data_IF_804840640138
#
_entry.id   IF_804840640138
#
_cell.length_a   1.000
_cell.length_b   1.000
_cell.length_c   1.000
_cell.angle_alpha   90.00
_cell.angle_beta   90.00
_cell.angle_gamma   90.00
#
_symmetry.space_group_name_H-M   'P 1'
#
loop_
_entity.id
_entity.type
_entity.pdbx_description
1 polymer ?
#
# COMPACT_ATOMS: atom_id res chain seq x y z
N UNK A 1 -2.63 37.25 -25.78
CA UNK A 1 -3.54 35.99 -26.39
C UNK A 1 -3.01 35.11 -25.27
N UNK A 2 -3.92 34.80 -24.38
CA UNK A 2 -3.50 33.52 -23.66
C UNK A 2 -4.06 32.45 -24.20
N UNK A 3 -3.24 31.14 -23.44
CA UNK A 3 -3.66 29.69 -23.95
C UNK A 3 -3.09 28.70 -22.44
N UNK A 4 -3.94 27.63 -22.70
CA UNK A 4 -3.80 26.76 -21.79
C UNK A 4 -2.84 26.01 -21.86
N UNK A 5 -1.86 25.19 -21.14
CA UNK A 5 -1.06 24.64 -21.65
C UNK A 5 -0.65 23.58 -20.10
N UNK A 6 -0.32 22.13 -20.09
CA UNK A 6 0.04 21.26 -19.25
C UNK A 6 1.62 21.09 -19.64
N UNK A 7 2.22 20.42 -18.34
CA UNK A 7 4.11 20.25 -18.66
C UNK A 7 4.02 18.77 -17.25
N UNK A 8 4.42 18.00 -18.24
CA UNK A 8 4.87 16.68 -17.03
C UNK A 8 6.15 16.63 -17.12
N UNK A 9 6.44 16.14 -16.25
CA UNK A 9 7.81 15.71 -15.81
C UNK A 9 8.47 14.36 -16.61
N UNK A 10 9.50 14.57 -17.47
CA UNK A 10 9.91 13.00 -17.72
C UNK A 10 10.47 11.97 -16.85
N UNK A 11 10.01 11.28 -16.49
CA UNK A 11 10.49 10.19 -15.33
C UNK A 11 11.20 11.33 -13.87
N UNK A 12 10.13 11.74 -13.30
CA UNK A 12 10.75 12.46 -12.04
C UNK A 12 11.79 11.77 -11.32
N UNK A 13 11.70 11.04 -10.79
CA UNK A 13 12.40 10.22 -9.55
C UNK A 13 13.57 10.01 -10.42
N UNK A 14 13.77 9.15 -11.22
CA UNK A 14 15.09 9.00 -11.66
C UNK A 14 16.17 9.98 -12.61
N UNK A 15 15.04 11.43 -12.82
CA UNK A 15 15.27 12.01 -13.86
C UNK A 15 16.23 13.76 -12.79
N UNK A 16 16.02 13.55 -11.55
CA UNK A 16 16.44 14.33 -10.64
C UNK A 16 18.40 14.39 -10.52
N UNK A 17 19.34 15.23 -10.40
CA UNK A 17 20.46 15.22 -10.38
C UNK A 17 20.39 15.90 -8.56
N UNK A 18 21.39 14.67 -8.26
CA UNK A 18 21.94 14.75 -6.73
C UNK A 18 22.21 16.25 -6.21
N UNK A 19 23.27 16.76 -7.11
CA UNK A 19 23.68 18.05 -7.20
C UNK A 19 22.19 18.72 -6.38
N UNK A 20 21.48 18.61 -7.43
CA UNK A 20 20.35 20.20 -7.72
C UNK A 20 19.33 19.07 -6.15
N UNK A 21 19.32 18.49 -5.56
CA UNK A 21 18.71 18.10 -4.24
C UNK A 21 19.47 18.67 -3.18
N UNK A 22 20.83 18.69 -3.38
CA UNK A 22 21.76 19.42 -2.11
C UNK A 22 21.80 20.88 -2.02
N UNK A 23 21.41 21.19 -3.35
CA UNK A 23 21.61 22.69 -3.25
C UNK A 23 20.32 23.28 -3.00
N UNK A 24 19.31 22.78 -3.32
CA UNK A 24 17.65 22.99 -3.29
C UNK A 24 17.74 22.90 -1.38
N UNK A 25 18.44 21.60 -0.75
CA UNK A 25 18.29 21.47 1.07
C UNK A 25 18.99 22.58 1.38
N UNK A 26 20.36 23.23 0.94
CA UNK A 26 21.13 24.33 1.31
C UNK A 26 20.51 25.48 0.85
N UNK A 27 19.50 26.04 -0.22
CA UNK A 27 18.83 27.23 0.34
C UNK A 27 17.57 27.33 0.92
N UNK A 28 17.27 25.86 1.44
CA UNK A 28 15.88 25.82 2.53
C UNK A 28 16.46 25.16 3.84
N UNK A 29 17.68 25.81 4.08
CA UNK A 29 18.40 25.20 5.05
C UNK A 29 17.58 25.74 6.85
N UNK A 30 17.36 27.17 6.37
CA UNK A 30 16.71 27.95 7.50
C UNK A 30 15.27 27.18 7.64
N UNK A 31 14.19 26.69 7.18
CA UNK A 31 13.63 25.89 7.56
C UNK A 31 13.62 24.77 8.30
N UNK A 32 14.67 23.63 7.58
CA UNK A 32 14.67 22.09 7.76
C UNK A 32 15.38 22.26 9.36
N UNK A 33 16.34 23.68 9.37
CA UNK A 33 17.34 23.05 10.45
C UNK A 33 16.59 23.21 11.97
N UNK A 34 15.54 23.66 12.09
CA UNK A 34 14.44 23.40 13.23
C UNK A 34 13.98 22.05 13.67
N UNK A 35 14.00 21.22 12.59
CA UNK A 35 13.31 19.65 12.62
C UNK A 35 14.49 18.74 12.72
N UNK A 36 15.62 18.98 12.65
CA UNK A 36 16.69 17.96 13.30
C UNK A 36 17.66 18.84 13.69
N UNK A 37 18.33 17.74 14.91
CA UNK A 37 19.39 17.85 15.68
C UNK A 37 21.21 18.17 14.41
N UNK A 38 20.79 17.47 13.59
CA UNK A 38 22.25 17.30 12.13
C UNK A 38 22.38 18.92 11.68
N UNK A 39 23.43 19.14 11.99
CA UNK A 39 23.89 20.65 11.01
C UNK A 39 23.93 20.67 9.63
N UNK A 40 24.19 21.75 9.17
CA UNK A 40 24.05 21.46 7.56
C UNK A 40 24.78 20.37 6.14
N UNK A 41 25.89 20.12 7.20
CA UNK A 41 27.17 19.36 6.54
C UNK A 41 27.20 18.29 6.39
N UNK A 42 26.54 17.56 8.05
CA UNK A 42 26.35 16.36 7.99
C UNK A 42 24.80 15.97 7.50
N UNK A 43 23.97 16.42 7.32
CA UNK A 43 22.23 16.61 6.55
C UNK A 43 22.49 15.78 5.67
N UNK A 44 23.18 17.34 4.34
CA UNK A 44 23.93 17.02 2.75
C UNK A 44 24.94 15.83 2.91
N UNK A 45 25.50 15.45 3.82
CA UNK A 45 26.49 13.99 3.04
C UNK A 45 25.77 12.74 4.05
N UNK A 46 24.65 13.21 4.84
CA UNK A 46 24.38 11.54 4.75
C UNK A 46 22.98 11.46 3.55
N UNK A 47 22.44 12.39 3.57
CA UNK A 47 21.18 12.25 1.90
C UNK A 47 21.85 12.25 0.67
N UNK A 48 23.47 12.97 0.61
CA UNK A 48 24.07 12.49 -0.29
C UNK A 48 24.43 10.55 -0.74
N UNK A 49 25.19 9.91 1.00
CA UNK A 49 25.74 8.71 1.16
C UNK A 49 24.55 7.92 0.62
N UNK A 50 22.75 8.38 0.99
CA UNK A 50 21.99 7.62 1.11
C UNK A 50 21.65 7.48 -0.59
N UNK A 51 21.26 8.65 -1.43
CA UNK A 51 21.45 8.53 -2.35
C UNK A 51 22.38 7.41 -3.67
N UNK A 52 23.28 7.88 -3.30
CA UNK A 52 24.83 7.27 -4.06
C UNK A 52 24.79 5.88 -3.68
N UNK A 53 24.28 5.21 -2.76
CA UNK A 53 23.93 3.53 -2.00
C UNK A 53 23.17 2.97 -2.32
N UNK A 54 21.84 3.02 -3.28
CA UNK A 54 21.17 2.63 -3.22
C UNK A 54 21.12 1.57 -4.28
N UNK A 55 20.88 0.19 -3.13
CA UNK A 55 20.89 -1.40 -4.19
C UNK A 55 19.56 -1.91 -4.38
N UNK A 56 19.39 -2.71 -5.37
CA UNK A 56 18.36 -3.26 -5.02
C UNK A 56 18.68 -5.15 -6.12
N UNK A 57 18.11 -5.73 -6.11
CA UNK A 57 18.06 -7.20 -6.15
C UNK A 57 16.92 -7.60 -7.52
N UNK A 58 17.65 -7.96 -8.59
CA UNK A 58 16.55 -7.94 -9.84
C UNK A 58 17.20 -9.59 -10.46
N UNK A 59 16.18 -11.03 -10.64
CA UNK A 59 16.64 -11.43 -11.20
C UNK A 59 18.35 -12.39 -10.51
N UNK A 60 17.99 -12.32 -9.18
CA UNK A 60 19.15 -12.99 -8.40
C UNK A 60 20.21 -12.34 -8.73
N UNK A 61 20.39 -10.65 -9.12
CA UNK A 61 21.13 -9.97 -9.43
C UNK A 61 21.60 -8.86 -8.87
N UNK A 62 21.99 -8.37 -7.93
CA UNK A 62 22.74 -6.99 -7.49
C UNK A 62 22.64 -5.68 -8.58
N UNK A 63 21.95 -4.70 -8.54
CA UNK A 63 22.25 -3.50 -9.38
C UNK A 63 22.14 -2.38 -8.44
N UNK A 64 23.03 -1.37 -8.77
CA UNK A 64 23.25 -0.04 -8.18
C UNK A 64 22.37 1.09 -9.49
N UNK A 65 21.91 1.74 -8.38
CA UNK A 65 21.26 3.08 -8.86
C UNK A 65 21.99 4.10 -9.26
N UNK A 66 22.33 4.45 -10.76
CA UNK A 66 23.46 5.70 -10.63
C UNK A 66 22.81 6.95 -11.17
N UNK A 67 21.64 6.88 -11.01
CA UNK A 67 21.15 8.42 -11.24
C UNK A 67 19.99 8.58 -10.22
N UNK A 68 19.56 9.81 -10.14
CA UNK A 68 18.03 10.20 -9.56
C UNK A 68 17.77 9.54 -8.11
N UNK A 69 16.53 9.70 -7.84
CA UNK A 69 16.14 9.49 -6.76
C UNK A 69 15.65 7.84 -7.01
N UNK A 70 15.79 7.39 -6.21
CA UNK A 70 14.94 5.61 -5.83
C UNK A 70 13.72 5.77 -5.64
N UNK A 71 12.87 4.92 -6.97
CA UNK A 71 11.19 4.78 -7.07
C UNK A 71 11.50 3.87 -5.49
N UNK A 72 9.81 4.17 -4.92
CA UNK A 72 9.80 3.53 -3.43
C UNK A 72 10.56 3.76 -2.68
N UNK A 73 11.73 4.72 -2.36
CA UNK A 73 12.42 5.30 -1.19
C UNK A 73 11.46 6.49 -1.02
N UNK A 74 11.37 6.21 0.81
CA UNK A 74 10.07 6.81 1.53
C UNK A 74 11.00 8.16 1.66
N UNK A 75 12.25 8.57 1.10
CA UNK A 75 13.20 9.98 1.00
C UNK A 75 12.62 10.30 -0.26
N UNK A 76 11.90 9.86 -1.17
CA UNK A 76 12.61 10.39 -2.98
C UNK A 76 11.51 11.23 -3.11
N UNK A 77 9.89 11.12 -2.51
CA UNK A 77 9.27 12.12 -2.46
C UNK A 77 9.37 13.44 -2.26
N UNK A 78 9.67 13.64 -0.89
CA UNK A 78 9.74 14.93 -0.50
C UNK A 78 11.07 15.61 -0.90
N UNK A 79 12.00 14.97 -1.62
CA UNK A 79 13.02 15.31 -2.11
C UNK A 79 12.86 16.14 -3.01
N UNK A 80 12.28 15.26 -4.05
CA UNK A 80 11.77 15.52 -5.37
C UNK A 80 10.89 17.00 -5.63
N UNK A 81 9.92 17.08 -4.45
CA UNK A 81 8.89 18.18 -3.94
C UNK A 81 10.03 19.52 -3.81
N UNK A 82 10.90 18.96 -2.86
CA UNK A 82 11.55 20.31 -2.97
C UNK A 82 12.76 20.93 -4.01
N UNK A 83 12.65 19.66 -4.69
CA UNK A 83 13.26 20.16 -5.86
C UNK A 83 12.59 20.86 -7.21
N UNK A 84 11.51 20.07 -7.33
CA UNK A 84 10.63 21.46 -7.71
C UNK A 84 10.19 22.50 -7.16
N UNK A 85 9.80 22.65 -5.84
CA UNK A 85 9.64 23.98 -5.75
C UNK A 85 11.28 25.03 -5.76
N UNK A 86 11.77 24.31 -5.89
CA UNK A 86 13.45 25.27 -6.11
C UNK A 86 13.40 25.42 -7.36
N UNK A 87 13.00 24.71 -8.59
CA UNK A 87 12.85 24.53 -9.58
C UNK A 87 11.70 26.00 -10.14
N UNK A 88 10.65 26.08 -9.24
CA UNK A 88 9.64 27.06 -9.64
C UNK A 88 9.81 27.96 -8.86
N UNK A 89 10.78 28.47 -8.35
CA UNK A 89 10.75 29.88 -7.50
C UNK A 89 12.14 30.16 -8.25
N UNK A 90 13.11 29.45 -9.17
CA UNK A 90 14.05 30.18 -9.95
C UNK A 90 13.42 30.45 -11.43
N UNK A 91 12.29 29.94 -11.92
CA UNK A 91 11.73 30.34 -12.72
C UNK A 91 10.87 31.09 -13.33
N UNK A 92 10.44 31.49 -12.32
CA UNK A 92 9.52 32.41 -11.61
C UNK A 92 10.32 34.18 -11.86
N UNK A 93 11.20 34.05 -11.34
CA UNK A 93 12.39 35.30 -11.09
C UNK A 93 12.82 35.17 -12.24
N UNK A 94 13.35 34.63 -12.98
CA UNK A 94 14.03 34.47 -14.40
C UNK A 94 12.87 35.06 -15.47
N UNK A 95 11.61 34.87 -15.52
CA UNK A 95 10.51 34.91 -16.64
C UNK A 95 9.92 36.41 -16.52
N UNK A 96 10.07 37.32 -17.23
CA UNK A 96 9.20 38.51 -17.28
C UNK A 96 7.72 38.46 -17.32
N UNK A 97 6.54 37.21 -17.20
CA UNK A 97 5.56 37.72 -17.46
C UNK A 97 5.73 36.41 -16.33
N UNK A 98 4.07 36.52 -15.14
CA UNK A 98 4.29 35.42 -14.24
C UNK A 98 2.98 34.93 -15.23
N UNK A 99 2.91 33.69 -14.71
CA UNK A 99 1.42 33.09 -15.54
C UNK A 99 0.37 33.66 -14.87
N UNK A 100 -0.87 33.95 -15.28
CA UNK A 100 -2.11 34.05 -14.74
C UNK A 100 -2.42 32.65 -14.29
N UNK A 101 -2.60 31.83 -14.29
CA UNK A 101 -3.00 30.29 -13.55
C UNK A 101 -1.86 29.49 -13.64
N UNK A 102 -0.82 29.45 -12.55
CA UNK A 102 -0.12 28.06 -12.07
C UNK A 102 -0.50 27.15 -10.83
N UNK A 103 -1.03 25.81 -11.66
CA UNK A 103 -1.54 24.72 -10.44
C UNK A 103 -0.54 23.65 -10.46
N UNK A 104 0.36 22.96 -9.59
CA UNK A 104 1.03 21.34 -9.38
C UNK A 104 0.19 20.98 -8.84
N UNK A 105 0.23 19.63 -9.24
CA UNK A 105 0.17 18.21 -8.33
C UNK A 105 0.67 17.14 -8.82
N UNK A 106 1.86 17.16 -7.42
CA UNK A 106 3.12 16.41 -7.95
C UNK A 106 3.83 16.61 -9.21
N UNK A 107 3.98 16.19 -10.18
CA UNK A 107 4.87 16.20 -11.63
C UNK A 107 4.31 17.12 -12.64
N UNK A 108 2.69 17.12 -12.60
CA UNK A 108 1.34 17.72 -13.40
C UNK A 108 1.62 18.65 -13.08
N UNK A 109 2.11 19.80 -13.75
CA UNK A 109 1.86 21.17 -13.94
C UNK A 109 0.91 21.58 -14.94
N UNK A 110 -0.32 22.20 -14.88
CA UNK A 110 -1.42 23.26 -15.57
C UNK A 110 -0.90 24.58 -15.12
N UNK A 111 -1.15 25.42 -15.71
CA UNK A 111 -0.97 27.06 -16.13
C UNK A 111 -1.35 27.33 -17.54
N UNK A 112 -1.74 28.74 -17.42
CA UNK A 112 -1.99 29.73 -18.58
C UNK A 112 -1.11 30.82 -18.82
N UNK A 113 -0.84 30.71 -20.17
CA UNK A 113 0.56 31.46 -20.12
C UNK A 113 0.25 32.45 -21.97
N UNK A 114 1.13 33.32 -22.56
CA UNK A 114 1.66 34.09 -23.73
C UNK A 114 1.88 32.52 -24.12
N UNK A 115 1.30 32.71 -25.99
CA UNK A 115 1.72 32.03 -26.80
C UNK A 115 2.87 32.28 -27.00
N UNK A 116 3.66 33.60 -27.34
CA UNK A 116 4.97 33.99 -27.51
C UNK A 116 6.11 33.70 -26.90
N UNK A 117 5.75 33.69 -25.34
CA UNK A 117 6.50 33.62 -24.45
C UNK A 117 6.83 31.90 -24.07
N UNK A 118 6.39 31.15 -24.25
CA UNK A 118 6.09 29.95 -23.57
C UNK A 118 7.26 28.84 -23.81
N UNK A 119 7.37 29.39 -24.98
CA UNK A 119 9.07 28.27 -25.27
C UNK A 119 10.05 29.26 -24.43
N UNK A 120 10.06 30.18 -23.86
CA UNK A 120 10.78 30.63 -23.22
C UNK A 120 10.98 30.13 -21.69
N UNK A 121 9.66 30.11 -21.19
CA UNK A 121 9.29 29.91 -19.86
C UNK A 121 9.41 27.80 -19.62
N UNK A 122 9.33 27.43 -21.16
CA UNK A 122 9.62 26.02 -20.87
C UNK A 122 11.28 25.08 -21.27
N UNK A 123 11.87 26.01 -22.07
CA UNK A 123 13.52 25.65 -21.50
C UNK A 123 14.07 26.08 -20.34
N UNK A 124 13.21 26.89 -19.69
CA UNK A 124 13.62 26.89 -18.06
C UNK A 124 13.28 25.48 -17.08
N UNK A 125 12.88 25.24 -17.75
CA UNK A 125 11.93 23.77 -17.20
C UNK A 125 12.76 22.66 -17.97
N UNK A 126 13.66 21.91 -17.41
CA UNK A 126 14.96 21.09 -17.94
C UNK A 126 14.10 19.44 -17.85
N UNK A 127 13.78 18.88 -18.89
CA UNK A 127 13.01 17.34 -18.78
C UNK A 127 11.51 17.40 -18.31
N UNK A 128 10.74 18.42 -18.81
CA UNK A 128 9.59 18.45 -19.30
C UNK A 128 8.77 18.37 -20.67
N UNK A 129 7.58 17.90 -20.89
CA UNK A 129 7.18 17.64 -21.85
C UNK A 129 5.98 19.09 -21.81
N UNK A 130 5.26 19.17 -22.83
CA UNK A 130 4.51 20.55 -22.90
C UNK A 130 3.22 19.69 -23.79
N UNK A 131 2.09 19.60 -22.89
CA UNK A 131 1.05 19.54 -23.72
C UNK A 131 0.25 21.37 -24.22
N UNK A 132 -0.29 21.96 -25.27
CA UNK A 132 -0.69 23.08 -25.35
C UNK A 132 -2.27 22.49 -26.00
N UNK A 133 -3.10 23.97 -25.46
CA UNK A 133 -4.24 23.86 -25.56
C UNK A 133 -4.71 23.54 -27.38
N UNK A 134 -5.82 22.27 -27.30
CA UNK A 134 -5.87 22.50 -29.11
C UNK A 134 -7.58 22.32 -29.19
N UNK A 135 -8.16 22.91 -29.94
CA UNK A 135 -9.59 23.64 -30.32
C UNK A 135 -10.26 23.40 -28.78
N UNK A 136 -9.59 24.77 -28.26
CA UNK A 136 -10.54 25.51 -26.65
C UNK A 136 -10.60 24.29 -25.94
N UNK A 137 -9.83 23.26 -25.71
CA UNK A 137 -9.64 22.05 -24.64
C UNK A 137 -8.25 21.70 -24.63
N UNK A 138 -7.94 21.41 -22.97
CA UNK A 138 -6.74 20.64 -22.94
C UNK A 138 -7.13 19.26 -21.37
N UNK A 139 -6.90 18.26 -21.67
CA UNK A 139 -6.54 17.54 -20.94
C UNK A 139 -5.76 17.86 -19.39
N UNK A 140 -6.28 17.53 -18.44
CA UNK A 140 -5.18 17.65 -16.75
C UNK A 140 -5.88 16.46 -15.97
N UNK A 141 -5.17 15.64 -15.56
CA UNK A 141 -5.64 14.55 -14.53
C UNK A 141 -6.95 14.33 -15.16
N UNK A 142 -7.97 14.05 -14.22
CA UNK A 142 -9.22 13.59 -14.50
C UNK A 142 -9.90 14.29 -15.02
N UNK A 143 -9.77 15.74 -15.56
CA UNK A 143 -10.07 16.73 -15.88
C UNK A 143 -9.86 16.84 -17.54
N UNK A 144 -11.00 17.27 -18.37
CA UNK A 144 -11.33 18.53 -19.63
C UNK A 144 -11.01 19.48 -18.89
N UNK A 145 -10.52 20.55 -19.74
CA UNK A 145 -10.90 22.23 -19.30
C UNK A 145 -10.98 22.51 -20.35
N UNK A 146 -12.35 23.32 -20.70
CA UNK A 146 -12.81 23.98 -22.03
C UNK A 146 -12.41 25.50 -21.65
N UNK A 147 -11.67 26.21 -22.51
CA UNK A 147 -11.56 27.55 -22.36
C UNK A 147 -12.46 28.74 -23.42
N UNK A 148 -13.82 29.19 -22.70
CA UNK A 148 -14.64 29.57 -23.46
C UNK A 148 -14.82 31.18 -23.86
N UNK A 149 -15.02 31.52 -24.67
CA UNK A 149 -14.19 33.20 -25.15
C UNK A 149 -15.26 33.76 -23.72
N UNK A 150 -14.54 34.73 -23.14
CA UNK A 150 -15.06 35.36 -22.31
C UNK A 150 -14.65 34.92 -20.53
N UNK A 151 -13.23 33.94 -21.03
CA UNK A 151 -12.16 33.81 -19.72
C UNK A 151 -12.89 33.05 -18.74
N UNK A 152 -14.43 31.88 -19.26
CA UNK A 152 -14.94 30.94 -18.16
C UNK A 152 -14.60 29.94 -18.58
N UNK A 153 -13.81 29.17 -17.40
CA UNK A 153 -13.24 27.84 -17.72
C UNK A 153 -14.09 26.60 -17.52
N UNK A 154 -15.11 26.01 -18.26
CA UNK A 154 -15.57 24.60 -18.05
C UNK A 154 -15.02 23.44 -17.66
N UNK A 155 -14.95 22.55 -16.61
CA UNK A 155 -14.55 21.59 -16.70
C UNK A 155 -15.65 20.25 -16.99
N UNK A 156 -14.75 18.69 -17.48
CA UNK A 156 -15.54 17.73 -17.58
C UNK A 156 -15.11 16.48 -17.56
N UNK A 157 -15.02 15.86 -16.98
CA UNK A 157 -14.86 14.68 -16.57
C UNK A 157 -14.50 13.80 -17.49
N UNK A 158 -12.51 13.70 -17.81
CA UNK A 158 -12.39 12.75 -19.24
C UNK A 158 -11.67 11.72 -18.44
N UNK A 159 -11.91 10.80 -19.74
CA UNK A 159 -11.25 9.53 -19.44
C UNK A 159 -10.23 9.23 -20.51
N UNK A 160 -9.24 8.97 -20.36
CA UNK A 160 -8.16 8.66 -21.10
C UNK A 160 -8.72 7.06 -22.20
N UNK A 161 -8.16 7.48 -23.57
CA UNK A 161 -9.01 6.65 -24.61
C UNK A 161 -8.46 5.28 -24.26
N UNK A 162 -7.69 4.77 -23.71
CA UNK A 162 -6.79 3.34 -23.05
C UNK A 162 -7.67 2.80 -22.09
N UNK A 163 -9.11 3.58 -21.51
CA UNK A 163 -9.45 3.54 -20.61
C UNK A 163 -10.54 1.87 -20.99
N UNK A 164 -10.42 0.63 -20.45
CA UNK A 164 -11.46 -0.62 -20.90
C UNK A 164 -12.82 -0.71 -20.25
N UNK A 165 -13.39 0.61 -19.81
CA UNK A 165 -14.33 0.22 -19.29
C UNK A 165 -14.52 -0.20 -18.36
N UNK A 166 -13.52 -1.02 -17.43
CA UNK A 166 -13.76 -2.75 -16.53
C UNK A 166 -14.04 -1.90 -15.09
N UNK A 167 -14.69 -2.21 -14.33
CA UNK A 167 -14.50 -2.11 -12.91
C UNK A 167 -15.08 -3.39 -12.14
N UNK A 168 -14.90 -3.16 -10.89
CA UNK A 168 -15.65 -4.49 -9.55
C UNK A 168 -16.61 -4.69 -10.87
N UNK A 169 -16.65 -5.89 -10.96
CA UNK A 169 -17.79 -6.75 -11.75
C UNK A 169 -18.85 -6.73 -10.49
N UNK A 170 -20.19 -6.93 -10.92
CA UNK A 170 -21.51 -6.93 -9.61
C UNK A 170 -21.81 -8.26 -9.04
N UNK A 171 -20.79 -9.71 -9.82
CA UNK A 171 -20.95 -10.73 -9.90
C UNK A 171 -19.99 -11.45 -8.64
N UNK A 172 -19.16 -10.59 -8.49
CA UNK A 172 -17.83 -10.73 -7.71
C UNK A 172 -18.04 -10.49 -6.30
N UNK A 173 -16.65 -11.48 -5.76
CA UNK A 173 -17.72 -12.09 -4.17
C UNK A 173 -16.63 -11.30 -3.35
N UNK A 174 -17.43 -9.84 -3.52
CA UNK A 174 -17.16 -9.09 -2.61
C UNK A 174 -18.85 -8.02 -2.09
N UNK A 175 -18.15 -7.60 -0.98
CA UNK A 175 -19.41 -7.25 -0.22
C UNK A 175 -20.31 -5.91 -1.00
N UNK A 176 -21.29 -6.04 -0.78
CA UNK A 176 -22.22 -4.96 -1.08
C UNK A 176 -21.77 -3.71 -1.14
N UNK A 177 -21.58 -2.83 -0.15
CA UNK A 177 -20.83 -1.76 0.82
C UNK A 177 -19.67 -1.68 -0.54
N UNK A 178 -18.97 -2.27 -0.58
CA UNK A 178 -17.78 -1.84 -1.61
C UNK A 178 -18.34 -1.58 -2.90
N UNK A 179 -19.37 -2.19 -3.73
CA UNK A 179 -20.65 -2.71 -5.06
C UNK A 179 -20.78 -1.00 -4.98
N UNK A 180 -21.53 -0.77 -3.54
CA UNK A 180 -22.25 0.78 -3.51
C UNK A 180 -21.43 2.01 -3.66
N UNK A 181 -20.34 1.81 -3.14
CA UNK A 181 -19.48 2.67 -2.60
C UNK A 181 -18.47 2.79 -4.25
N UNK A 182 -18.37 2.04 -4.73
CA UNK A 182 -17.84 2.39 -6.74
C UNK A 182 -18.93 2.76 -7.51
N UNK A 183 -20.20 2.97 -7.35
CA UNK A 183 -21.03 3.63 -7.63
C UNK A 183 -21.57 5.04 -7.26
N UNK A 184 -21.35 5.31 -5.81
CA UNK A 184 -20.79 6.49 -5.36
C UNK A 184 -19.95 7.33 -5.75
N UNK A 185 -18.63 7.02 -6.25
CA UNK A 185 -17.54 7.25 -6.67
C UNK A 185 -17.32 7.36 -7.96
N UNK A 186 -18.10 6.76 -8.36
CA UNK A 186 -18.43 7.18 -10.16
C UNK A 186 -19.21 8.42 -10.06
N UNK A 187 -20.28 8.91 -9.54
CA UNK A 187 -21.39 9.43 -9.19
C UNK A 187 -20.46 11.02 -8.83
N UNK A 188 -19.76 10.64 -8.07
CA UNK A 188 -18.87 12.22 -7.22
C UNK A 188 -18.16 12.25 -8.64
N UNK A 189 -17.29 11.20 -8.88
CA UNK A 189 -16.18 11.98 -10.21
C UNK A 189 -17.03 12.55 -11.36
N UNK A 190 -18.15 12.16 -11.70
CA UNK A 190 -19.01 12.44 -12.80
C UNK A 190 -19.83 14.02 -12.71
N UNK A 191 -20.13 14.36 -11.69
CA UNK A 191 -20.48 15.44 -11.11
C UNK A 191 -19.81 16.35 -10.69
N UNK A 192 -18.92 15.97 -9.28
CA UNK A 192 -18.04 17.58 -9.01
C UNK A 192 -17.05 17.92 -9.71
N UNK A 193 -16.18 16.79 -10.30
CA UNK A 193 -15.55 17.30 -11.39
C UNK A 193 -15.83 18.14 -12.62
N UNK A 194 -17.11 17.93 -12.83
CA UNK A 194 -17.76 18.41 -14.23
C UNK A 194 -18.44 19.63 -13.76
N UNK A 195 -18.79 20.60 -14.75
CA UNK A 195 -19.82 21.41 -15.03
C UNK A 195 -20.92 21.45 -14.86
N UNK A 196 -22.00 21.64 -14.80
CA UNK A 196 -23.64 21.19 -14.59
C UNK A 196 -24.06 20.74 -15.40
N UNK A 197 -23.78 21.21 -16.84
CA UNK A 197 -23.58 21.06 -18.47
C UNK A 197 -23.22 19.85 -18.77
N UNK A 198 -22.80 19.35 -18.09
CA UNK A 198 -21.94 17.47 -18.63
C UNK A 198 -22.63 16.57 -17.65
N UNK A 199 -23.89 17.14 -16.65
CA UNK A 199 -23.86 15.88 -15.75
C UNK A 199 -24.74 15.19 -16.41
N UNK A 200 -25.74 15.15 -17.48
CA UNK A 200 -26.74 14.50 -17.59
C UNK A 200 -26.05 13.66 -18.49
N UNK A 201 -25.27 13.64 -19.38
CA UNK A 201 -24.17 13.19 -20.84
C UNK A 201 -23.20 12.25 -19.83
N UNK A 202 -22.74 12.94 -18.54
CA UNK A 202 -21.17 11.69 -17.26
C UNK A 202 -22.19 10.72 -16.44
N UNK A 203 -23.81 11.01 -16.16
CA UNK A 203 -24.82 10.14 -15.59
C UNK A 203 -25.15 8.89 -16.52
N UNK A 204 -25.49 9.43 -17.70
CA UNK A 204 -26.52 8.73 -19.06
C UNK A 204 -24.83 7.59 -19.18
N UNK A 205 -23.38 7.81 -19.21
CA UNK A 205 -22.51 7.37 -19.19
C UNK A 205 -22.31 6.38 -17.99
N UNK A 206 -22.16 6.83 -16.91
CA UNK A 206 -22.12 5.72 -15.72
C UNK A 206 -23.38 5.18 -15.34
N UNK A 207 -24.30 5.04 -16.01
CA UNK A 207 -25.48 3.92 -16.07
C UNK A 207 -25.17 2.87 -17.14
N UNK A 208 -24.10 3.20 -18.23
CA UNK A 208 -23.95 2.52 -19.65
C UNK A 208 -22.75 1.09 -19.05
N UNK A 209 -21.29 2.18 -17.79
CA UNK A 209 -20.63 1.78 -17.27
C UNK A 209 -21.15 0.37 -16.30
N UNK A 210 -21.87 0.89 -15.34
CA UNK A 210 -22.81 0.42 -14.47
C UNK A 210 -23.41 -1.33 -14.98
N UNK A 211 -24.07 -1.18 -16.36
CA UNK A 211 -24.81 -2.14 -16.58
C UNK A 211 -23.54 -3.18 -17.42
N UNK A 212 -22.71 -2.51 -18.20
CA UNK A 212 -21.67 -3.24 -18.60
C UNK A 212 -21.04 -4.25 -17.66
N UNK A 213 -21.05 -3.89 -16.41
CA UNK A 213 -20.28 -4.25 -15.32
C UNK A 213 -20.97 -5.09 -14.44
N UNK A 214 -22.50 -5.98 -15.10
CA UNK A 214 -23.48 -6.67 -14.36
C UNK A 214 -23.98 -6.13 -13.54
N UNK A 215 -23.80 -4.81 -12.91
CA UNK A 215 -24.59 -3.96 -11.70
C UNK A 215 -26.00 -3.95 -12.19
N UNK A 216 -27.06 -4.86 -11.42
CA UNK A 216 -28.43 -4.25 -11.37
C UNK A 216 -29.07 -3.09 -11.38
N UNK A 217 -30.02 -2.58 -12.09
CA UNK A 217 -30.58 -1.49 -12.32
C UNK A 217 -31.17 -1.07 -10.69
N UNK A 218 -32.10 -1.87 -10.33
CA UNK A 218 -32.57 -1.86 -9.03
C UNK A 218 -31.53 -1.26 -7.60
N UNK A 219 -30.58 -1.97 -7.83
CA UNK A 219 -29.41 -1.53 -7.07
C UNK A 219 -29.18 -0.24 -7.10
N UNK A 220 -27.96 0.04 -8.46
CA UNK A 220 -27.45 1.40 -8.59
C UNK A 220 -28.47 2.53 -9.03
N UNK A 221 -29.51 2.52 -9.25
CA UNK A 221 -30.93 3.70 -9.25
C UNK A 221 -30.63 4.38 -8.46
N UNK A 222 -30.92 4.20 -6.81
CA UNK A 222 -31.80 4.82 -5.95
C UNK A 222 -30.36 5.27 -5.49
N UNK A 223 -29.42 4.38 -5.51
CA UNK A 223 -27.55 5.43 -5.15
C UNK A 223 -27.35 6.86 -5.68
N UNK A 224 -27.69 6.64 -7.31
CA UNK A 224 -26.97 7.88 -7.89
C UNK A 224 -28.33 8.65 -7.79
N UNK A 225 -29.78 8.33 -7.64
CA UNK A 225 -30.72 9.49 -7.16
C UNK A 225 -30.17 10.52 -6.12
N UNK A 226 -29.97 9.71 -5.14
CA UNK A 226 -29.96 9.45 -3.49
C UNK A 226 -28.59 10.91 -3.56
N UNK A 227 -27.13 10.38 -4.18
CA UNK A 227 -26.12 11.00 -4.30
C UNK A 227 -26.03 12.02 -5.06
N UNK A 228 -26.62 12.25 -6.39
CA UNK A 228 -27.01 13.10 -6.85
C UNK A 228 -27.93 14.84 -5.99
N UNK A 229 -28.96 14.12 -5.53
CA UNK A 229 -29.31 14.63 -4.67
C UNK A 229 -28.95 15.43 -3.71
N UNK A 230 -27.98 14.70 -2.84
CA UNK A 230 -26.95 15.88 -1.95
C UNK A 230 -25.79 16.34 -2.30
N UNK A 231 -25.08 16.31 -3.95
CA UNK A 231 -24.37 16.74 -4.49
C UNK A 231 -25.23 18.47 -4.97
N UNK A 232 -26.76 18.54 -5.25
CA UNK A 232 -27.33 19.56 -5.36
C UNK A 232 -27.34 19.94 -4.07
N UNK A 233 -27.44 19.89 -3.13
CA UNK A 233 -27.85 20.23 -1.91
C UNK A 233 -27.04 19.87 -0.48
N UNK A 234 -25.68 20.84 -0.59
CA UNK A 234 -24.72 20.83 -0.09
C UNK A 234 -25.04 20.66 1.99
N UNK A 235 -25.95 21.52 2.07
CA UNK A 235 -26.90 22.17 3.14
C UNK A 235 -26.71 21.24 3.98
N UNK A 236 -27.80 20.43 3.59
CA UNK A 236 -28.58 19.06 4.04
C UNK A 236 -27.54 17.47 4.57
N UNK A 237 -26.26 17.96 3.50
CA UNK A 237 -25.46 17.04 4.05
C UNK A 237 -24.71 17.14 5.54
N UNK A 238 -24.52 18.36 6.09
CA UNK A 238 -23.55 18.42 7.31
C UNK A 238 -24.97 18.40 8.19
N UNK A 239 -26.01 18.21 8.24
CA UNK A 239 -27.21 18.37 9.50
C UNK A 239 -26.98 16.56 9.96
N UNK A 240 -26.61 15.76 9.04
CA UNK A 240 -25.92 14.01 8.80
C UNK A 240 -25.25 13.29 9.51
N UNK A 241 -24.03 14.06 9.82
CA UNK A 241 -22.79 14.18 10.53
C UNK A 241 -22.28 14.21 11.34
N UNK A 242 -23.02 14.63 12.53
CA UNK A 242 -23.04 14.78 14.05
C UNK A 242 -23.79 13.76 14.78
N UNK A 243 -23.46 12.46 14.66
CA UNK A 243 -23.93 11.23 15.81
C UNK A 243 -22.33 10.70 16.01
N UNK A 244 -22.08 10.28 17.28
CA UNK A 244 -21.10 9.57 18.05
C UNK A 244 -21.07 8.23 17.30
N UNK A 245 -20.10 8.01 17.14
CA UNK A 245 -20.03 6.51 16.47
C UNK A 245 -20.58 5.65 17.50
N UNK A 246 -21.65 4.72 17.37
CA UNK A 246 -22.19 3.74 18.65
C UNK A 246 -20.92 2.14 19.02
N UNK A 247 -20.42 1.92 17.99
CA UNK A 247 -19.58 1.15 18.38
C UNK A 247 -18.36 1.39 19.49
N UNK A 248 -18.14 0.47 20.10
CA UNK A 248 -16.88 0.12 21.21
C UNK A 248 -15.52 -0.10 20.56
N UNK A 249 -15.92 -1.15 19.90
CA UNK A 249 -14.89 -1.94 19.34
C UNK A 249 -14.97 -2.40 17.99
N UNK A 250 -13.74 -2.51 17.27
CA UNK A 250 -13.94 -3.07 15.34
C UNK A 250 -13.04 -4.73 15.74
N UNK A 251 -13.61 -5.17 15.11
CA UNK A 251 -13.21 -6.50 14.89
C UNK A 251 -13.33 -7.15 13.02
N UNK A 252 -12.32 -7.34 12.42
CA UNK A 252 -11.88 -7.57 11.08
C UNK A 252 -12.06 -8.82 10.81
N UNK A 253 -12.89 -9.64 9.99
CA UNK A 253 -13.32 -11.10 9.39
C UNK A 253 -13.15 -11.25 7.88
N UNK A 254 -12.85 -12.40 7.36
CA UNK A 254 -13.02 -12.60 5.90
C UNK A 254 -14.12 -12.47 5.58
N UNK A 255 -14.50 -12.07 4.33
CA UNK A 255 -16.15 -12.04 3.66
C UNK A 255 -16.11 -13.62 3.79
N UNK A 256 -17.61 -12.85 3.67
CA UNK A 256 -18.36 -14.54 3.22
C UNK A 256 -20.02 -14.33 3.54
N UNK A 257 -20.46 -14.58 2.11
CA UNK A 257 -21.65 -14.65 1.62
C UNK A 257 -22.60 -14.78 2.91
N UNK A 258 -22.76 -16.14 3.25
CA UNK A 258 -23.73 -16.95 3.85
C UNK A 258 -23.72 -16.56 5.26
N UNK A 259 -22.82 -16.28 5.73
CA UNK A 259 -22.23 -15.96 7.71
C UNK A 259 -22.52 -14.50 7.90
N UNK A 260 -22.02 -13.61 6.65
CA UNK A 260 -21.85 -11.99 7.19
C UNK A 260 -22.97 -10.99 7.44
N UNK A 261 -23.98 -11.50 7.13
CA UNK A 261 -25.11 -10.63 7.54
C UNK A 261 -25.50 -11.35 9.23
N UNK A 262 -25.69 -12.22 9.51
CA UNK A 262 -25.95 -13.20 10.57
C UNK A 262 -25.02 -12.76 11.66
N UNK A 263 -23.54 -12.72 11.17
CA UNK A 263 -22.40 -12.15 12.15
C UNK A 263 -22.63 -10.62 12.22
N UNK A 264 -22.59 -9.72 11.50
CA UNK A 264 -23.17 -8.75 12.01
C UNK A 264 -24.42 -8.24 12.54
N UNK A 265 -25.34 -8.92 12.80
CA UNK A 265 -26.56 -8.36 13.70
C UNK A 265 -25.73 -9.40 14.92
N UNK A 266 -25.29 -9.89 15.25
CA UNK A 266 -24.84 -10.49 16.40
C UNK A 266 -23.70 -9.76 16.85
N UNK A 267 -22.70 -9.14 16.63
CA UNK A 267 -21.90 -8.28 16.93
C UNK A 267 -22.34 -6.86 17.02
N UNK A 268 -23.39 -6.14 16.51
CA UNK A 268 -23.93 -4.80 16.20
C UNK A 268 -24.70 -5.20 17.91
N UNK A 269 -25.33 -5.99 18.71
CA UNK A 269 -26.14 -6.51 19.36
C UNK A 269 -24.76 -5.93 20.82
N UNK A 270 -24.01 -6.18 20.57
CA UNK A 270 -22.34 -6.49 21.23
C UNK A 270 -21.94 -4.70 20.93
N UNK A 271 -22.39 -3.79 20.35
CA UNK A 271 -22.15 -2.39 20.19
C UNK A 271 -20.33 -2.79 19.25
N UNK A 272 -19.79 -4.00 18.59
CA UNK A 272 -18.84 -4.03 17.92
C UNK A 272 -18.99 -4.17 15.99
N UNK A 273 -18.18 -3.02 15.61
CA UNK A 273 -18.12 -3.15 14.66
C UNK A 273 -17.67 -4.24 13.67
N UNK A 274 -18.38 -4.70 13.16
CA UNK A 274 -18.05 -5.58 12.20
C UNK A 274 -17.33 -5.43 10.90
N UNK A 275 -16.04 -4.98 10.71
CA UNK A 275 -15.37 -5.07 9.13
C UNK A 275 -14.96 -6.49 8.43
N UNK A 276 -15.25 -6.31 6.89
CA UNK A 276 -14.54 -7.37 6.18
C UNK A 276 -13.17 -6.97 5.49
N UNK A 277 -12.47 -8.24 5.07
CA UNK A 277 -11.17 -8.36 4.37
C UNK A 277 -11.89 -8.92 3.56
N UNK A 278 -10.73 -9.11 2.25
CA UNK A 278 -10.32 -10.12 1.68
C UNK A 278 -9.39 -10.43 1.71
N UNK A 279 -9.12 -12.32 2.28
CA UNK A 279 -7.63 -12.36 2.76
C UNK A 279 -6.98 -13.11 1.39
N UNK A 280 -8.10 -13.66 0.50
CA UNK A 280 -7.28 -14.06 -0.79
C UNK A 280 -7.46 -13.14 -2.22
N UNK A 281 -6.65 -12.05 -2.21
CA UNK A 281 -6.22 -11.06 -3.11
C UNK A 281 -5.60 -12.17 -4.54
N UNK A 282 -6.57 -11.50 -5.50
CA UNK A 282 -5.28 -11.82 -7.06
C UNK A 282 -3.82 -11.83 -7.08
N UNK A 283 -3.37 -10.37 -6.08
CA UNK A 283 -2.24 -10.38 -5.96
C UNK A 283 -1.48 -10.91 -5.43
N UNK A 284 -2.17 -11.75 -3.92
CA UNK A 284 -1.22 -12.63 -3.19
C UNK A 284 -1.57 -13.91 -4.03
N UNK A 285 -2.15 -14.68 -5.24
CA UNK A 285 -2.00 -15.69 -5.62
C UNK A 285 -1.21 -15.43 -6.56
N UNK A 286 -1.14 -14.41 -7.63
CA UNK A 286 -0.10 -13.81 -9.05
C UNK A 286 0.78 -13.43 -8.28
N UNK A 287 1.07 -12.45 -7.40
CA UNK A 287 2.08 -11.86 -7.64
C UNK A 287 2.80 -12.04 -5.96
N UNK A 288 2.51 -12.67 -5.64
CA UNK A 288 3.75 -12.93 -4.16
C UNK A 288 4.66 -13.58 -4.41
N UNK A 289 5.14 -14.05 -5.64
CA UNK A 289 6.26 -14.90 -6.16
C UNK A 289 6.78 -13.68 -6.50
N UNK A 290 7.00 -12.34 -6.70
CA UNK A 290 8.14 -11.69 -7.57
C UNK A 290 8.91 -11.14 -6.58
N UNK A 291 9.30 -11.45 -5.12
CA UNK A 291 10.64 -11.26 -4.55
C UNK A 291 10.88 -12.69 -4.30
N UNK A 292 12.39 -12.35 -4.30
CA UNK A 292 13.07 -13.60 -4.37
C UNK A 292 13.19 -14.22 -3.15
N UNK A 293 12.92 -15.84 -3.06
CA UNK A 293 12.88 -16.71 -2.02
C UNK A 293 13.72 -16.53 -1.40
N UNK A 294 13.80 -16.44 0.02
CA UNK A 294 14.80 -16.42 1.10
C UNK A 294 14.70 -18.06 0.85
N UNK A 295 16.57 -18.28 0.93
CA UNK A 295 16.96 -19.19 0.96
C UNK A 295 17.50 -19.95 2.43
N UNK A 296 17.04 -21.09 2.82
CA UNK A 296 17.12 -21.42 3.81
C UNK A 296 19.41 -20.95 4.02
N UNK A 297 19.27 -20.75 5.60
CA UNK A 297 18.46 -20.70 6.76
C UNK A 297 17.91 -19.30 7.04
N UNK A 298 18.37 -18.56 6.05
CA UNK A 298 17.88 -16.89 6.29
C UNK A 298 16.19 -16.44 6.57
N UNK A 299 15.65 -17.51 6.72
CA UNK A 299 13.84 -17.64 7.10
C UNK A 299 13.87 -17.05 8.76
N UNK A 300 12.50 -16.25 9.05
CA UNK A 300 12.18 -15.45 9.91
C UNK A 300 11.07 -15.90 9.85
N UNK A 301 10.33 -15.56 11.24
CA UNK A 301 8.65 -15.76 11.53
C UNK A 301 8.23 -17.04 11.12
N UNK A 302 8.82 -18.17 11.72
CA UNK A 302 8.69 -19.33 11.29
C UNK A 302 8.59 -20.46 12.18
N UNK A 303 7.73 -21.56 11.97
CA UNK A 303 7.61 -22.60 12.78
C UNK A 303 8.34 -23.66 12.21
N UNK A 304 9.87 -24.38 12.45
CA UNK A 304 10.43 -25.24 12.25
C UNK A 304 10.10 -26.39 12.95
N UNK A 305 10.73 -27.57 12.19
CA UNK A 305 11.15 -28.80 12.55
C UNK A 305 12.35 -29.50 12.71
N UNK A 306 12.86 -29.92 13.77
CA UNK A 306 14.66 -30.66 13.73
C UNK A 306 14.51 -31.96 14.01
N UNK A 307 14.68 -32.92 13.18
CA UNK A 307 14.94 -34.20 13.70
C UNK A 307 15.67 -34.52 14.44
N UNK A 308 15.68 -35.53 15.60
CA UNK A 308 17.12 -36.39 15.89
C UNK A 308 17.62 -37.59 15.16
N UNK A 309 18.96 -37.63 14.89
CA UNK A 309 20.03 -38.62 14.66
C UNK A 309 19.34 -39.78 14.93
N UNK A 310 19.00 -40.30 15.95
CA UNK A 310 19.03 -41.40 16.93
C UNK A 310 17.95 -42.15 17.23
N UNK A 311 16.96 -41.38 17.07
CA UNK A 311 15.60 -41.48 17.28
C UNK A 311 14.87 -41.11 16.16
N UNK A 312 13.73 -41.26 16.50
CA UNK A 312 12.27 -41.24 15.21
C UNK A 312 11.57 -39.42 15.90
N UNK A 313 12.17 -38.88 17.04
CA UNK A 313 11.49 -37.68 17.69
C UNK A 313 11.90 -37.03 16.66
N UNK A 314 10.84 -36.00 16.62
CA UNK A 314 11.22 -34.84 16.75
C UNK A 314 11.21 -33.73 17.44
N UNK A 315 11.64 -32.46 17.99
CA UNK A 315 11.46 -31.51 18.02
C UNK A 315 10.92 -29.66 17.27
N UNK A 316 9.53 -29.44 17.40
CA UNK A 316 8.74 -28.63 16.83
C UNK A 316 8.98 -27.08 17.65
N UNK A 317 9.66 -26.12 16.74
CA UNK A 317 9.58 -24.75 17.52
C UNK A 317 9.41 -23.48 16.79
N UNK A 318 9.25 -22.29 16.98
CA UNK A 318 8.55 -21.41 17.00
C UNK A 318 10.26 -19.97 16.90
N UNK A 319 10.12 -19.16 15.81
CA UNK A 319 11.11 -18.39 15.74
C UNK A 319 10.95 -17.04 15.24
N UNK A 320 11.00 -15.91 15.98
CA UNK A 320 10.73 -14.16 14.99
C UNK A 320 12.37 -13.94 14.13
N UNK A 321 13.29 -14.63 15.11
CA UNK A 321 14.68 -14.43 14.54
C UNK A 321 15.02 -15.27 13.15
N UNK A 322 16.10 -14.99 12.72
CA UNK A 322 16.53 -16.06 11.63
C UNK A 322 16.77 -16.83 11.59
N UNK A 323 16.33 -18.45 11.24
CA UNK A 323 16.52 -20.05 11.05
C UNK A 323 17.99 -19.97 12.04
N UNK A 324 18.89 -19.34 11.02
CA UNK A 324 20.70 -19.63 11.07
C UNK A 324 20.71 -19.13 12.77
N UNK A 325 20.51 -18.04 13.15
CA UNK A 325 20.80 -17.66 14.93
C UNK A 325 20.09 -18.31 15.86
N UNK A 326 18.96 -18.78 15.29
CA UNK A 326 17.79 -19.85 15.88
C UNK A 326 18.72 -21.05 16.22
N UNK A 327 19.25 -21.65 15.19
CA UNK A 327 20.05 -23.23 15.21
C UNK A 327 21.44 -22.86 15.85
N UNK A 328 21.88 -21.87 15.80
CA UNK A 328 23.21 -21.64 16.41
C UNK A 328 22.70 -21.33 17.93
N UNK A 329 21.95 -20.82 18.59
CA UNK A 329 21.29 -21.13 19.61
C UNK A 329 21.10 -22.26 20.23
N UNK A 330 20.14 -23.28 19.85
CA UNK A 330 20.50 -24.90 20.18
C UNK A 330 21.43 -25.19 19.93
N UNK A 331 22.31 -25.12 19.14
CA UNK A 331 23.67 -25.68 19.34
C UNK A 331 24.53 -25.33 20.48
N UNK A 332 24.65 -24.19 20.75
CA UNK A 332 24.99 -23.77 22.53
C UNK A 332 24.33 -24.68 23.30
N UNK A 333 23.34 -24.11 23.65
CA UNK A 333 22.36 -24.99 24.43
C UNK A 333 22.74 -25.83 24.95
N UNK A 334 22.74 -27.12 23.33
CA UNK A 334 23.49 -28.76 23.99
C UNK A 334 24.80 -28.90 24.38
N UNK A 335 25.65 -27.67 23.82
CA UNK A 335 27.27 -27.28 24.22
C UNK A 335 27.47 -27.24 25.85
N UNK A 336 26.69 -25.99 26.20
CA UNK A 336 26.94 -25.65 27.23
C UNK A 336 25.90 -26.61 28.60
N UNK A 337 26.00 -27.52 29.16
CA UNK A 337 25.39 -28.11 30.08
C UNK A 337 25.12 -27.41 31.24
N UNK A 338 24.93 -26.16 31.32
CA UNK A 338 24.75 -25.60 32.70
C UNK A 338 23.13 -25.14 33.17
N UNK A 339 23.15 -25.77 34.01
CA UNK A 339 22.00 -25.95 34.96
C UNK A 339 21.27 -24.35 35.05
N UNK A 340 19.60 -24.27 34.73
CA UNK A 340 19.15 -23.25 35.63
C UNK A 340 18.73 -22.15 34.15
N UNK A 341 18.72 -21.80 33.47
CA UNK A 341 18.17 -20.82 32.41
C UNK A 341 18.21 -21.51 30.92
N UNK A 342 16.74 -21.16 30.67
CA UNK A 342 17.02 -21.40 28.83
C UNK A 342 17.12 -22.92 28.11
N UNK A 343 16.50 -23.78 29.03
CA UNK A 343 17.13 -25.81 28.18
C UNK A 343 15.97 -25.55 27.53
N UNK A 344 16.00 -25.34 26.21
CA UNK A 344 14.73 -25.93 25.20
C UNK A 344 14.53 -27.37 25.24
N UNK A 345 13.44 -27.87 25.16
CA UNK A 345 12.56 -28.92 25.06
C UNK A 345 14.08 -30.08 24.29
N UNK A 346 14.23 -29.40 23.15
CA UNK A 346 15.73 -30.52 22.66
C UNK A 346 16.92 -30.62 22.91
N UNK A 347 17.26 -29.06 24.14
CA UNK A 347 18.68 -29.46 24.94
C UNK A 347 18.63 -30.70 26.21
N UNK A 348 17.32 -30.70 26.28
CA UNK A 348 16.61 -31.48 27.47
C UNK A 348 16.73 -33.24 26.82
N UNK A 349 16.16 -33.22 25.91
CA UNK A 349 16.41 -34.16 25.33
C UNK A 349 17.95 -34.81 25.03
N UNK A 350 18.64 -34.08 24.02
CA UNK A 350 20.21 -34.02 24.17
C UNK A 350 20.48 -34.69 25.17
N UNK A 351 20.79 -34.12 26.44
CA UNK A 351 21.44 -34.08 27.68
C UNK A 351 20.90 -35.49 28.38
N UNK A 352 19.41 -35.54 28.27
CA UNK A 352 19.07 -37.06 28.70
C UNK A 352 19.78 -38.51 28.08
N UNK A 353 19.33 -38.30 27.05
CA UNK A 353 19.42 -39.34 26.19
C UNK A 353 21.36 -39.78 25.20
N UNK A 354 21.95 -38.53 25.38
CA UNK A 354 22.72 -38.41 24.65
C UNK A 354 22.91 -38.47 22.76
N UNK A 355 21.54 -38.17 22.86
CA UNK A 355 21.63 -38.16 21.65
C UNK A 355 22.18 -36.75 20.62
N UNK A 356 22.25 -36.27 19.43
CA UNK A 356 22.94 -36.05 18.33
C UNK A 356 21.31 -35.13 17.12
N UNK A 357 21.12 -34.25 17.45
CA UNK A 357 20.11 -33.21 16.63
C UNK A 357 20.54 -33.27 15.21
N UNK A 358 19.76 -33.25 13.99
CA UNK A 358 19.67 -33.31 12.29
C UNK A 358 19.80 -31.55 12.29
N UNK A 359 20.68 -31.11 12.60
CA UNK A 359 19.92 -29.15 11.98
C UNK A 359 20.33 -29.33 10.78
N UNK A 360 20.75 -30.06 10.07
CA UNK A 360 21.13 -29.85 8.56
C UNK A 360 20.15 -30.07 7.55
N UNK A 361 19.24 -30.94 8.54
CA UNK A 361 17.65 -31.85 7.62
C UNK A 361 16.86 -30.93 8.60
N UNK A 362 16.61 -29.95 9.22
CA UNK A 362 16.02 -28.93 9.37
C UNK A 362 14.53 -28.34 8.70
N UNK A 363 13.65 -28.71 8.75
CA UNK A 363 12.10 -28.06 7.52
C UNK A 363 11.32 -27.23 8.31
N UNK A 364 11.12 -25.88 7.23
CA UNK A 364 9.89 -25.46 7.77
C UNK A 364 8.58 -25.67 7.18
N UNK A 365 7.83 -25.73 8.32
CA UNK A 365 6.19 -25.97 8.32
C UNK A 365 5.50 -24.91 7.84
N UNK A 366 5.54 -23.91 8.57
CA UNK A 366 4.47 -23.33 8.48
C UNK A 366 5.70 -21.25 8.06
N UNK A 367 5.03 -20.53 7.78
CA UNK A 367 5.13 -18.77 7.87
C UNK A 367 4.22 -17.90 8.38
N UNK A 368 4.86 -17.31 9.35
CA UNK A 368 3.41 -16.78 9.77
C UNK A 368 4.21 -15.57 10.68
N UNK A 369 4.00 -14.44 10.29
CA UNK A 369 4.32 -12.95 10.85
C UNK A 369 4.03 -12.69 12.27
N UNK A 370 2.46 -12.75 12.63
CA UNK A 370 1.95 -13.01 13.78
C UNK A 370 2.31 -13.74 14.83
N UNK A 371 2.79 -13.01 16.15
CA UNK A 371 3.90 -13.79 17.13
C UNK A 371 2.29 -14.54 18.09
N UNK A 372 1.43 -14.36 18.03
CA UNK A 372 0.23 -14.79 18.77
C UNK A 372 -0.13 -15.78 18.18
N UNK A 373 -0.48 -15.99 16.41
CA UNK A 373 -0.95 -16.85 15.19
C UNK A 373 0.01 -18.33 15.23
N UNK A 374 1.46 -17.43 15.64
CA UNK A 374 2.52 -18.40 15.14
C UNK A 374 2.73 -19.29 16.74
N UNK A 375 2.10 -18.61 17.66
CA UNK A 375 2.37 -19.63 18.75
C UNK A 375 1.16 -20.46 18.97
N UNK A 376 0.03 -19.99 18.50
CA UNK A 376 -1.22 -21.16 18.68
C UNK A 376 -0.72 -21.73 17.41
N UNK A 377 -0.19 -21.57 16.38
CA UNK A 377 0.26 -23.06 15.07
C UNK A 377 1.18 -23.49 15.65
N UNK A 378 1.97 -23.14 16.31
CA UNK A 378 3.16 -23.96 17.15
C UNK A 378 2.49 -25.26 18.01
N UNK A 379 1.16 -24.84 18.95
CA UNK A 379 0.72 -25.36 19.92
C UNK A 379 -0.16 -26.18 19.28
N UNK A 380 -0.92 -25.88 17.87
CA UNK A 380 -1.30 -26.90 17.24
C UNK A 380 -0.83 -28.13 16.64
N UNK A 381 0.39 -27.90 15.94
CA UNK A 381 1.37 -28.71 15.59
C UNK A 381 1.72 -29.65 16.58
N UNK A 382 2.21 -29.55 17.61
CA UNK A 382 2.62 -30.29 18.68
C UNK A 382 1.66 -31.04 19.21
N UNK A 383 0.27 -30.44 19.09
CA UNK A 383 -0.89 -31.63 19.43
C UNK A 383 -1.44 -32.11 18.74
N UNK A 384 -1.19 -32.08 17.07
CA UNK A 384 -1.11 -32.56 15.76
C UNK A 384 -0.47 -34.10 15.56
N UNK A 385 0.74 -33.51 15.93
CA UNK A 385 2.26 -34.88 15.98
C UNK A 385 1.94 -36.04 16.84
N UNK A 386 2.59 -36.51 16.31
CA UNK A 386 2.67 -38.15 17.14
C UNK A 386 4.18 -37.95 18.08
N UNK A 387 4.86 -37.89 16.92
CA UNK A 387 6.75 -38.93 17.60
C UNK A 387 7.36 -37.03 17.46
N UNK A 388 6.92 -36.63 18.99
CA UNK A 388 7.65 -35.67 19.14
C UNK A 388 8.35 -35.19 20.59
N UNK A 389 9.26 -34.34 20.60
CA UNK A 389 9.93 -34.27 21.87
C UNK A 389 9.95 -32.94 22.69
N UNK A 390 8.65 -32.59 21.96
CA UNK A 390 8.08 -31.21 22.79
C UNK A 390 6.97 -31.64 24.00
N UNK A 391 6.73 -31.00 25.18
CA UNK A 391 5.98 -31.00 26.21
C UNK A 391 4.18 -30.47 25.78
N UNK A 392 3.69 -31.84 25.63
CA UNK A 392 2.00 -31.46 24.94
C UNK A 392 1.78 -30.57 26.48
N UNK A 393 1.97 -29.05 26.70
CA UNK A 393 1.55 -28.39 28.40
C UNK A 393 0.41 -28.13 27.77
N UNK A 394 -1.01 -28.33 28.13
CA UNK A 394 -2.60 -27.03 27.94
C UNK A 394 -2.30 -25.66 28.32
N UNK A 395 -2.44 -24.93 27.49
CA UNK A 395 -2.40 -22.88 27.62
C UNK A 395 -2.48 -22.70 26.29
N UNK A 396 -2.40 -22.96 25.42
CA UNK A 396 -3.04 -22.15 23.96
C UNK A 396 -4.45 -22.16 23.21
N UNK A 397 -4.98 -23.43 23.17
CA UNK A 397 -5.58 -23.51 22.43
C UNK A 397 -6.65 -24.68 23.50
N UNK A 398 -8.20 -24.46 23.94
CA UNK A 398 -9.25 -24.94 24.41
C UNK A 398 -9.32 -26.36 23.71
N UNK A 399 -9.84 -27.18 25.12
CA UNK A 399 -9.92 -28.56 24.35
C UNK A 399 -10.99 -29.08 23.22
N UNK A 400 -12.02 -28.01 23.36
CA UNK A 400 -13.27 -28.53 22.24
C UNK A 400 -12.64 -27.63 21.31
N UNK A 401 -11.48 -26.95 20.70
CA UNK A 401 -11.12 -26.77 19.27
C UNK A 401 -10.08 -27.57 19.18
N UNK A 402 -9.56 -28.46 20.09
CA UNK A 402 -8.36 -29.73 19.71
C UNK A 402 -9.30 -31.17 19.46
N UNK A 403 -10.50 -30.94 20.00
CA UNK A 403 -11.77 -32.07 19.71
C UNK A 403 -11.83 -31.72 18.14
N UNK A 404 -12.33 -30.73 17.66
CA UNK A 404 -12.98 -30.89 16.69
C UNK A 404 -11.68 -30.70 15.02
N UNK A 405 -10.65 -30.09 15.33
CA UNK A 405 -9.94 -30.24 14.80
C UNK A 405 -9.38 -31.47 14.51
N UNK A 406 -8.74 -32.97 15.54
CA UNK A 406 -8.64 -33.89 15.15
C UNK A 406 -9.64 -34.85 14.25
N UNK A 407 -10.88 -34.27 14.45
CA UNK A 407 -12.06 -34.89 13.81
C UNK A 407 -12.10 -34.74 12.34
N UNK A 408 -11.42 -33.28 12.07
CA UNK A 408 -11.38 -32.83 10.69
C UNK A 408 -10.04 -33.54 9.99
N UNK A 409 -8.91 -33.80 10.79
CA UNK A 409 -7.86 -34.62 10.37
C UNK A 409 -8.26 -36.09 9.79
N UNK A 410 -9.22 -36.72 10.23
CA UNK A 410 -9.61 -37.92 9.66
C UNK A 410 -10.28 -37.96 8.40
#
# INVERSE_FOLDING_TARGET
DYKLFSFDVVNLFPSIPISLILESITNRWTEIKDFTTINLHWFRQSINFILQHTYFIFDDKFYFQQFGCPMGSPLSPPLAELVLQFLESNVFQSVPITPILYFRYVDDIFLSYTKDNINDLFNCFNNFTIEEENNQKLNFLDITIFNIPNQTLLTNWYRKPTSTSRILNFLSYQHLSTKSNIVLNLVDRGLKLSHKKFWSSNLSYINDLLILNNYPKWFFTPIIEKRKFYIENPAVTNITLKTEDPYTNTLSLPYSHSFTAKLKHLFKIHNIRLVFNNETTIYKILFSKFKPKKELPYNSNIIYEIPCKDCELTYLGNTSQYLKDRIYKHIQNVKTKNSNQGKTELSRHCNNTNHNMDFDSTKILLFENNHNIRHIAESLFIQISEKIMNTRSVNAIDDFYIKTIRSIKK
#
